data_IF_315795771775
#
_entry.id   IF_315795771775
#
_cell.length_a   1.000
_cell.length_b   1.000
_cell.length_c   1.000
_cell.angle_alpha   90.00
_cell.angle_beta   90.00
_cell.angle_gamma   90.00
#
_symmetry.space_group_name_H-M   'P 1'
#
loop_
_entity.id
_entity.type
_entity.pdbx_description
1 polymer ?
#
# COMPACT_ATOMS: atom_id res chain seq x y z
N UNK A 1 -6.57 5.41 -0.50
CA UNK A 1 -7.01 4.56 -1.86
C UNK A 1 -8.62 4.51 -2.09
N UNK A 2 -9.13 3.95 -1.61
CA UNK A 2 -10.65 3.94 -1.73
C UNK A 2 -11.20 5.43 -1.50
N UNK A 3 -11.14 6.25 -0.44
CA UNK A 3 -11.34 7.60 -0.69
C UNK A 3 -10.57 8.69 -1.78
N UNK A 4 -9.76 8.32 -2.42
CA UNK A 4 -9.67 8.65 -3.87
C UNK A 4 -10.56 8.28 -5.09
N UNK A 5 -10.85 6.93 -4.43
CA UNK A 5 -11.90 6.54 -5.86
C UNK A 5 -13.18 7.11 -5.79
N UNK A 6 -13.62 7.31 -4.67
CA UNK A 6 -14.68 8.21 -4.30
C UNK A 6 -14.30 9.65 -4.91
N UNK A 7 -13.44 10.16 -4.31
CA UNK A 7 -13.18 11.45 -4.97
C UNK A 7 -13.01 11.75 -6.61
N UNK A 8 -12.90 10.40 -7.32
CA UNK A 8 -12.69 10.43 -8.61
C UNK A 8 -13.86 10.62 -9.25
N UNK A 9 -14.85 9.06 -8.29
CA UNK A 9 -16.47 9.45 -8.63
C UNK A 9 -17.05 10.45 -8.27
N UNK A 10 -17.00 11.23 -7.42
CA UNK A 10 -17.77 13.29 -6.95
C UNK A 10 -17.11 13.60 -7.99
N UNK A 11 -15.90 13.73 -8.86
CA UNK A 11 -15.04 14.36 -10.07
C UNK A 11 -15.73 14.29 -11.38
N UNK A 12 -16.18 12.90 -11.32
CA UNK A 12 -16.33 12.43 -12.68
C UNK A 12 -18.06 13.26 -12.46
N UNK A 13 -18.95 13.32 -11.95
CA UNK A 13 -20.22 13.86 -11.07
C UNK A 13 -20.35 15.47 -11.24
N UNK A 14 -19.36 16.29 -10.80
CA UNK A 14 -19.14 17.21 -11.32
C UNK A 14 -18.78 17.56 -12.92
N UNK A 15 -18.48 16.79 -13.98
CA UNK A 15 -18.13 16.85 -15.07
C UNK A 15 -20.02 17.22 -15.62
N UNK A 16 -20.69 17.21 -14.97
CA UNK A 16 -22.42 17.28 -15.93
C UNK A 16 -22.92 18.78 -15.47
N UNK A 17 -22.33 19.53 -14.46
CA UNK A 17 -22.40 20.71 -13.94
C UNK A 17 -21.73 21.69 -15.11
N UNK A 18 -22.27 22.92 -15.25
CA UNK A 18 -21.41 24.01 -15.95
C UNK A 18 -20.02 24.53 -15.16
N UNK A 19 -19.11 24.55 -15.56
CA UNK A 19 -17.53 24.48 -15.10
C UNK A 19 -17.39 26.70 -15.28
N UNK A 20 -17.45 27.16 -13.72
CA UNK A 20 -17.24 28.37 -13.88
C UNK A 20 -15.66 29.10 -13.95
N UNK A 21 -15.64 29.87 -15.01
CA UNK A 21 -14.27 29.99 -14.93
C UNK A 21 -13.85 31.77 -14.42
N UNK A 22 -13.03 32.24 -13.75
CA UNK A 22 -12.81 33.33 -13.52
C UNK A 22 -11.33 33.50 -13.91
N UNK A 23 -11.29 34.79 -14.95
CA UNK A 23 -9.71 34.68 -15.65
C UNK A 23 -9.44 36.76 -15.11
N UNK A 24 -8.43 36.86 -14.12
CA UNK A 24 -7.60 38.25 -14.21
C UNK A 24 -6.22 38.21 -15.01
N UNK A 25 -6.64 39.23 -15.96
CA UNK A 25 -5.16 39.52 -16.57
C UNK A 25 -5.06 41.44 -16.28
N UNK A 26 -3.82 41.00 -16.21
CA UNK A 26 -2.85 42.24 -15.88
C UNK A 26 -1.72 42.43 -17.07
N UNK A 27 -2.47 43.51 -17.88
CA UNK A 27 -1.46 43.82 -19.12
C UNK A 27 -0.36 45.07 -18.19
N UNK A 28 0.96 44.63 -18.78
CA UNK A 28 1.83 46.21 -18.03
C UNK A 28 2.07 46.63 -19.54
N UNK A 29 1.18 47.19 -19.94
CA UNK A 29 1.64 48.62 -20.90
C UNK A 29 3.23 48.93 -21.04
N UNK A 30 3.61 49.07 -22.17
CA UNK A 30 5.03 49.87 -22.16
C UNK A 30 4.60 51.11 -22.32
N UNK A 31 5.23 52.68 -21.55
CA UNK A 31 4.96 54.03 -21.64
C UNK A 31 5.04 54.28 -23.01
N UNK A 32 5.40 53.55 -24.26
CA UNK A 32 5.83 54.29 -25.51
C UNK A 32 4.14 53.91 -26.68
N UNK A 33 2.70 53.48 -26.05
CA UNK A 33 2.28 53.45 -26.76
C UNK A 33 0.81 54.52 -26.01
N UNK A 34 0.65 55.95 -27.04
CA UNK A 34 -0.61 56.86 -26.41
C UNK A 34 -1.65 56.43 -26.43
N UNK A 35 -2.03 55.26 -26.80
CA UNK A 35 -3.72 54.95 -26.96
C UNK A 35 -3.92 54.10 -25.44
N UNK A 36 -2.90 53.73 -24.45
CA UNK A 36 -3.03 53.49 -23.42
C UNK A 36 -3.14 53.98 -22.40
N UNK A 37 -3.97 54.65 -21.93
CA UNK A 37 -4.08 55.45 -20.70
C UNK A 37 -4.97 54.71 -19.59
N UNK A 38 -5.39 53.95 -19.23
CA UNK A 38 -5.97 53.12 -18.14
C UNK A 38 -5.40 51.72 -17.38
N UNK A 39 -5.73 51.86 -16.72
CA UNK A 39 -5.46 50.72 -14.99
C UNK A 39 -5.55 49.18 -15.45
N UNK A 40 -4.21 49.12 -16.03
CA UNK A 40 -4.23 47.76 -16.36
C UNK A 40 -4.74 46.38 -16.46
N UNK A 41 -6.12 46.05 -15.29
CA UNK A 41 -7.07 45.01 -14.86
C UNK A 41 -7.54 44.54 -15.50
N UNK A 42 -8.70 43.29 -16.01
CA UNK A 42 -9.57 42.82 -16.78
C UNK A 42 -9.65 41.33 -15.88
N UNK A 43 -11.11 41.62 -15.54
CA UNK A 43 -11.50 40.45 -14.65
C UNK A 43 -12.41 39.96 -15.82
N UNK A 44 -12.40 38.69 -16.18
CA UNK A 44 -13.12 38.00 -16.67
C UNK A 44 -14.13 37.00 -15.94
N UNK A 45 -15.03 37.18 -16.09
CA UNK A 45 -16.15 35.62 -15.83
C UNK A 45 -16.68 35.27 -16.93
N UNK A 46 -16.46 33.71 -16.87
CA UNK A 46 -17.07 32.77 -17.91
C UNK A 46 -17.64 31.14 -17.41
N UNK A 47 -18.68 31.20 -18.26
CA UNK A 47 -19.75 29.64 -17.55
C UNK A 47 -19.15 28.81 -18.98
N UNK A 48 -18.32 27.87 -18.80
CA UNK A 48 -18.84 26.94 -19.79
C UNK A 48 -19.03 25.55 -19.68
N UNK A 49 -20.33 25.55 -20.16
CA UNK A 49 -21.04 24.33 -20.44
C UNK A 49 -21.22 23.54 -21.54
N UNK A 50 -20.87 21.70 -21.55
CA UNK A 50 -20.44 21.35 -22.84
C UNK A 50 -21.73 20.86 -22.50
N UNK A 51 -22.73 20.87 -23.94
CA UNK A 51 -24.07 21.16 -24.56
C UNK A 51 -24.34 19.53 -24.64
N UNK A 52 -23.30 19.12 -25.38
CA UNK A 52 -23.23 17.43 -25.11
C UNK A 52 -22.48 16.79 -25.69
N UNK A 53 -21.65 15.94 -24.74
CA UNK A 53 -20.27 15.01 -24.58
C UNK A 53 -20.27 13.67 -25.38
N UNK A 54 -21.84 13.49 -26.38
CA UNK A 54 -21.59 12.23 -26.79
C UNK A 54 -21.71 11.00 -26.17
N UNK A 55 -22.13 10.85 -24.88
CA UNK A 55 -22.05 9.83 -24.10
C UNK A 55 -19.80 9.65 -23.19
N UNK A 56 -19.24 10.07 -23.41
CA UNK A 56 -17.69 10.81 -23.20
C UNK A 56 -18.17 10.87 -21.58
N UNK A 57 -19.19 11.30 -21.07
CA UNK A 57 -19.50 12.10 -19.62
C UNK A 57 -19.95 10.55 -18.95
N UNK A 58 -20.81 10.08 -19.42
CA UNK A 58 -21.21 8.82 -19.36
C UNK A 58 -20.24 7.50 -18.97
N UNK A 59 -19.35 7.56 -20.38
CA UNK A 59 -18.53 6.38 -19.89
C UNK A 59 -16.96 6.70 -19.00
N UNK A 60 -17.35 8.56 -18.90
CA UNK A 60 -16.29 8.63 -17.48
C UNK A 60 -16.90 8.12 -16.32
N UNK A 61 -17.52 8.50 -16.07
CA UNK A 61 -19.12 8.22 -14.62
C UNK A 61 -18.92 6.73 -14.43
N UNK A 62 -19.06 5.71 -15.63
CA UNK A 62 -18.89 4.09 -15.90
C UNK A 62 -18.01 3.41 -15.22
N UNK A 63 -16.40 4.17 -15.70
CA UNK A 63 -15.12 3.79 -15.36
C UNK A 63 -14.55 4.34 -14.04
N UNK A 64 -15.71 5.27 -13.56
CA UNK A 64 -15.31 5.72 -12.20
C UNK A 64 -15.75 5.03 -11.35
N UNK A 65 -17.14 4.42 -11.48
CA UNK A 65 -18.19 3.54 -10.81
C UNK A 65 -17.12 1.69 -10.78
N UNK A 66 -16.48 1.41 -11.77
CA UNK A 66 -16.18 0.60 -12.04
C UNK A 66 -14.55 0.08 -11.29
N UNK A 67 -13.85 1.63 -11.24
CA UNK A 67 -12.47 1.66 -10.34
C UNK A 67 -13.20 1.57 -8.87
N UNK A 68 -14.08 2.24 -8.52
CA UNK A 68 -14.76 2.01 -7.04
C UNK A 68 -14.74 0.68 -6.79
N UNK A 69 -15.24 -0.09 -7.58
CA UNK A 69 -15.79 -1.43 -7.03
C UNK A 69 -14.60 -2.23 -7.22
N UNK A 70 -13.85 -1.92 -8.10
CA UNK A 70 -12.27 -2.68 -7.80
C UNK A 70 -11.50 -2.16 -6.67
N UNK A 71 -11.49 -1.20 -6.32
CA UNK A 71 -10.70 -0.90 -5.12
C UNK A 71 -11.29 -1.26 -4.05
N UNK A 72 -13.17 -1.16 -3.42
CA UNK A 72 -13.70 -2.19 -2.72
C UNK A 72 -13.35 -3.52 -2.56
N UNK A 73 -13.28 -4.30 -3.92
CA UNK A 73 -12.98 -6.02 -3.60
C UNK A 73 -11.23 -5.81 -3.54
N UNK A 74 -10.06 -4.76 -3.91
CA UNK A 74 -8.76 -5.04 -3.24
C UNK A 74 -8.70 -4.60 -1.38
N UNK A 75 -9.53 -3.99 -0.99
CA UNK A 75 -9.67 -3.50 0.36
C UNK A 75 -10.13 -4.84 1.67
N UNK A 76 -10.90 -5.78 0.72
CA UNK A 76 -11.14 -7.05 0.98
C UNK A 76 -10.05 -8.06 1.05
N UNK A 77 -9.46 -8.06 -0.43
CA UNK A 77 -8.58 -8.91 -0.53
C UNK A 77 -7.21 -8.76 0.74
N UNK A 78 -7.02 -7.48 0.70
CA UNK A 78 -5.90 -6.78 1.70
C UNK A 78 -6.31 -7.42 3.00
N UNK A 79 -7.61 -7.17 3.94
CA UNK A 79 -7.91 -7.41 5.06
C UNK A 79 -7.69 -9.12 5.22
N UNK A 80 -7.87 -9.83 4.59
CA UNK A 80 -7.83 -10.76 4.17
C UNK A 80 -6.74 -11.71 4.23
N UNK A 81 -5.65 -11.11 3.68
CA UNK A 81 -3.74 -11.28 3.31
C UNK A 81 -3.85 -10.43 4.61
N UNK A 82 -3.77 -9.74 5.42
CA UNK A 82 -3.39 -8.99 6.79
C UNK A 82 -3.96 -10.21 7.78
N UNK A 83 -5.15 -10.69 7.84
CA UNK A 83 -5.50 -12.03 8.39
C UNK A 83 -4.45 -13.02 8.09
N UNK A 84 -4.83 -13.85 7.09
CA UNK A 84 -3.41 -14.96 7.03
C UNK A 84 -2.06 -14.58 7.06
N UNK A 85 -1.62 -13.26 7.24
CA UNK A 85 -0.23 -12.83 7.84
C UNK A 85 0.00 -13.20 9.05
N UNK A 86 -1.22 -12.74 10.24
CA UNK A 86 -1.25 -12.85 11.51
C UNK A 86 -1.10 -14.44 11.73
N UNK A 87 -2.01 -15.03 11.67
CA UNK A 87 -1.92 -16.52 11.63
C UNK A 87 -0.37 -16.93 11.10
N UNK A 88 -0.16 -16.76 10.37
CA UNK A 88 1.13 -17.27 9.38
C UNK A 88 2.58 -16.80 10.67
N UNK A 89 2.68 -15.82 11.06
CA UNK A 89 3.56 -14.88 11.92
C UNK A 89 3.46 -16.08 13.30
N UNK A 90 2.09 -16.26 13.84
CA UNK A 90 2.04 -16.60 14.96
C UNK A 90 2.39 -18.48 15.07
N UNK A 91 1.94 -18.90 13.81
CA UNK A 91 2.08 -20.45 13.62
C UNK A 91 3.64 -20.67 13.65
N UNK A 92 4.48 -19.61 13.00
CA UNK A 92 6.08 -19.79 12.92
C UNK A 92 6.56 -19.43 14.15
N UNK A 93 6.19 -18.25 15.13
CA UNK A 93 6.79 -18.06 16.25
C UNK A 93 6.56 -19.55 17.39
N UNK A 94 5.11 -20.14 17.26
CA UNK A 94 5.10 -21.42 18.01
C UNK A 94 5.80 -22.67 17.48
N UNK A 95 5.85 -22.61 15.78
CA UNK A 95 6.83 -24.18 15.42
C UNK A 95 8.30 -23.66 15.99
N UNK A 96 8.52 -22.31 15.84
CA UNK A 96 9.90 -22.28 16.53
C UNK A 96 10.01 -22.60 18.34
N UNK A 97 9.80 -22.09 18.87
CA UNK A 97 9.19 -22.23 20.41
C UNK A 97 9.25 -23.93 20.44
N UNK A 98 8.68 -24.56 19.94
CA UNK A 98 8.96 -26.07 20.10
C UNK A 98 9.82 -26.60 19.68
N UNK A 99 10.72 -26.20 18.33
CA UNK A 99 11.63 -26.55 17.78
C UNK A 99 12.96 -26.14 19.01
N UNK A 100 12.64 -24.89 19.40
CA UNK A 100 13.88 -24.49 20.56
C UNK A 100 13.52 -25.83 21.82
N UNK A 101 12.29 -26.05 22.16
CA UNK A 101 12.20 -27.17 23.32
C UNK A 101 12.81 -28.26 22.81
N UNK A 102 12.45 -28.85 22.46
CA UNK A 102 13.14 -30.09 21.38
C UNK A 102 14.39 -30.35 21.66
N UNK A 103 15.03 -28.76 20.72
CA UNK A 103 16.57 -28.72 20.44
C UNK A 103 17.47 -28.66 22.09
N UNK A 104 16.37 -28.22 23.26
CA UNK A 104 17.15 -28.13 24.53
C UNK A 104 17.19 -29.48 25.14
N UNK A 105 16.38 -30.29 24.68
CA UNK A 105 16.59 -31.72 25.45
C UNK A 105 17.57 -32.24 24.47
N UNK A 106 17.30 -32.36 23.11
CA UNK A 106 18.42 -33.13 22.38
C UNK A 106 19.92 -32.43 23.19
N UNK A 107 20.41 -31.00 23.38
CA UNK A 107 21.54 -30.87 23.86
C UNK A 107 21.80 -31.06 25.17
N UNK A 108 20.69 -31.26 26.08
CA UNK A 108 21.00 -32.37 27.34
C UNK A 108 21.34 -33.75 27.32
N UNK A 109 21.02 -34.55 26.36
CA UNK A 109 21.32 -35.54 26.38
C UNK A 109 22.74 -35.99 25.56
N UNK A 110 23.10 -35.20 24.07
CA UNK A 110 24.51 -34.73 24.06
C UNK A 110 25.51 -34.14 25.05
N UNK A 111 24.65 -33.63 25.62
CA UNK A 111 25.86 -33.08 26.84
C UNK A 111 26.10 -34.44 28.04
N UNK A 112 24.99 -35.24 27.62
CA UNK A 112 25.16 -35.87 29.56
C UNK A 112 26.14 -37.24 28.54
N UNK A 113 25.89 -37.96 27.04
CA UNK A 113 26.47 -38.51 26.73
C UNK A 113 27.74 -38.34 26.47
N UNK A 114 28.47 -36.97 26.29
CA UNK A 114 29.63 -36.50 26.51
C UNK A 114 30.42 -36.85 28.11
N UNK A 115 29.54 -36.21 28.90
CA UNK A 115 30.32 -37.09 30.42
C UNK A 115 30.63 -38.43 30.68
N UNK A 116 29.81 -39.42 30.06
CA UNK A 116 29.85 -40.48 30.22
C UNK A 116 31.10 -40.86 29.72
N UNK A 117 31.52 -40.57 28.22
CA UNK A 117 32.59 -40.85 27.21
C UNK A 117 33.63 -40.24 27.94
N UNK A 118 33.61 -39.03 28.89
CA UNK A 118 35.12 -38.56 29.35
C UNK A 118 35.56 -39.56 30.34
N UNK A 119 34.08 -39.81 31.43
CA UNK A 119 34.61 -40.84 32.44
C UNK A 119 34.71 -41.94 31.99
N UNK A 120 34.60 -42.46 30.71
CA UNK A 120 35.27 -43.72 30.88
C UNK A 120 37.12 -43.91 29.97
N UNK A 121 37.09 -42.44 29.25
CA UNK A 121 38.44 -42.24 28.87
C UNK A 121 39.62 -41.93 29.52
N UNK A 122 38.82 -41.19 30.88
CA UNK A 122 39.62 -40.75 32.59
C UNK A 122 40.22 -42.45 32.91
N UNK A 123 39.02 -43.35 32.84
CA UNK A 123 39.61 -44.48 33.59
C UNK A 123 40.31 -45.75 33.01
N UNK A 124 40.93 -45.16 31.38
CA UNK A 124 41.94 -46.01 31.05
C UNK A 124 41.35 -47.19 29.97
N UNK A 125 40.07 -47.13 29.98
CA UNK A 125 39.43 -48.15 29.12
C UNK A 125 39.69 -48.19 27.46
N UNK A 126 39.94 -48.91 26.38
CA UNK A 126 40.35 -49.21 24.93
C UNK A 126 38.86 -49.42 24.72
N UNK A 127 38.04 -48.05 24.29
CA UNK A 127 36.88 -47.86 23.47
C UNK A 127 37.22 -48.84 22.13
N UNK A 128 37.07 -50.22 21.81
CA UNK A 128 37.48 -50.84 20.86
C UNK A 128 36.34 -51.90 21.04
N UNK A 129 35.08 -52.11 22.10
CA UNK A 129 33.81 -52.23 22.18
C UNK A 129 32.80 -51.96 21.50
N UNK A 130 31.78 -52.05 21.01
CA UNK A 130 30.46 -51.47 20.82
C UNK A 130 30.22 -50.62 19.42
N UNK A 131 30.98 -51.15 18.25
CA UNK A 131 29.94 -50.51 16.93
C UNK A 131 29.45 -52.19 16.93
N UNK A 132 28.04 -52.05 16.60
CA UNK A 132 27.46 -53.49 15.64
C UNK A 132 26.53 -52.66 14.77
#
# INVERSE_FOLDING_TARGET
MLSSAKKGLESAKWQYFPTPSVSISRVNATTTDLSYSGDDKVIKLGLNQTLWAGGRIDAGMEKAQAQLSIRKSILLVARRQLAFNVIRSYSAWYSSHLKRKAFSVSKQEHDFYKKELCVALNKGFPLKLICH
#
